data_IF_068875951803
#
_entry.id   IF_068875951803
#
_cell.length_a   1.000
_cell.length_b   1.000
_cell.length_c   1.000
_cell.angle_alpha   90.00
_cell.angle_beta   90.00
_cell.angle_gamma   90.00
#
_symmetry.space_group_name_H-M   'P 1'
#
loop_
_entity.id
_entity.type
_entity.pdbx_description
1 polymer ?
#
# COMPACT_ATOMS: atom_id res chain seq x y z
N UNK A 1 -19.12 -10.70 9.03
CA UNK A 1 -18.81 -9.21 8.26
C UNK A 1 -17.27 -8.65 8.99
N UNK A 2 -16.65 -8.97 8.09
CA UNK A 2 -15.24 -7.50 8.03
C UNK A 2 -15.11 -7.59 6.84
N UNK A 3 -14.28 -6.03 6.97
CA UNK A 3 -14.77 -4.96 6.11
C UNK A 3 -13.65 -5.06 4.70
N UNK A 4 -14.29 -5.21 3.56
CA UNK A 4 -13.61 -4.75 2.47
C UNK A 4 -13.31 -3.25 2.34
N UNK A 5 -12.23 -3.18 2.36
CA UNK A 5 -11.47 -1.68 2.35
C UNK A 5 -11.90 -1.33 1.44
N UNK A 6 -12.72 -0.69 0.63
CA UNK A 6 -13.45 -0.52 -0.85
C UNK A 6 -12.23 0.33 -1.33
N UNK A 7 -11.89 0.16 -2.61
CA UNK A 7 -11.37 0.95 -3.59
C UNK A 7 -12.92 2.02 -3.83
N UNK A 8 -12.52 3.29 -3.65
CA UNK A 8 -12.64 4.29 -4.54
C UNK A 8 -13.05 5.69 -3.94
N UNK A 9 -12.77 6.79 -4.34
CA UNK A 9 -13.32 8.09 -3.90
C UNK A 9 -12.94 8.76 -2.60
N UNK A 10 -12.16 9.92 -2.95
CA UNK A 10 -12.01 10.97 -2.12
C UNK A 10 -10.70 11.28 -2.28
N UNK A 11 -9.72 11.24 -3.49
CA UNK A 11 -8.61 11.79 -3.58
C UNK A 11 -7.16 12.27 -2.98
N UNK A 12 -7.48 11.93 -1.76
CA UNK A 12 -6.32 11.59 -0.41
C UNK A 12 -5.70 10.05 -0.36
N UNK A 13 -4.32 9.98 -0.72
CA UNK A 13 -3.57 8.62 -0.62
C UNK A 13 -3.69 8.36 0.96
N UNK A 14 -4.30 7.41 1.61
CA UNK A 14 -4.34 6.63 2.23
C UNK A 14 -3.54 5.12 1.92
N UNK A 15 -2.69 5.04 3.03
CA UNK A 15 -2.17 3.63 3.12
C UNK A 15 -2.43 3.40 4.86
N UNK A 16 -2.04 1.85 4.94
CA UNK A 16 -1.81 1.04 5.85
C UNK A 16 -0.71 2.13 7.02
N UNK A 17 -1.00 1.85 7.89
CA UNK A 17 0.35 2.38 9.11
C UNK A 17 1.38 1.16 8.94
N UNK A 18 0.73 -0.04 8.57
CA UNK A 18 2.11 -1.15 7.85
C UNK A 18 2.93 -1.16 6.56
N UNK A 19 2.29 -0.15 5.77
CA UNK A 19 3.11 0.72 4.78
C UNK A 19 4.08 1.54 4.71
N UNK A 20 4.14 2.40 6.21
CA UNK A 20 4.82 3.44 6.76
C UNK A 20 6.39 2.84 7.30
N UNK A 21 7.16 2.90 6.70
CA UNK A 21 9.12 3.08 7.18
C UNK A 21 9.30 4.15 7.75
N UNK A 22 10.16 3.74 8.40
CA UNK A 22 10.84 4.63 9.00
C UNK A 22 12.71 4.89 8.52
N UNK A 23 13.33 5.82 8.02
CA UNK A 23 15.19 5.54 7.73
C UNK A 23 15.30 7.26 7.75
N UNK A 24 16.43 6.60 8.73
CA UNK A 24 17.35 7.54 9.12
C UNK A 24 16.30 8.65 10.44
N UNK A 25 15.25 8.38 10.64
CA UNK A 25 14.80 9.09 11.30
C UNK A 25 13.35 9.98 10.72
N UNK A 26 13.38 9.83 9.44
CA UNK A 26 12.15 10.18 8.13
C UNK A 26 11.47 9.25 7.40
N UNK A 27 10.02 9.90 8.02
CA UNK A 27 8.88 8.53 7.25
C UNK A 27 9.24 8.46 5.96
N UNK A 28 9.15 7.24 5.08
CA UNK A 28 9.11 6.70 4.30
C UNK A 28 8.50 5.97 3.90
N UNK A 29 8.07 5.51 2.54
CA UNK A 29 7.02 4.44 1.65
C UNK A 29 8.10 3.86 0.41
N UNK A 30 7.95 2.63 0.61
CA UNK A 30 8.10 2.16 -0.26
C UNK A 30 7.17 1.65 -2.05
N UNK A 31 7.47 2.72 -2.51
CA UNK A 31 6.86 2.48 -3.91
C UNK A 31 7.69 1.30 -5.34
N UNK A 32 7.09 0.88 -5.85
CA UNK A 32 6.85 -0.51 -6.79
C UNK A 32 6.73 0.29 -7.76
N UNK A 33 7.96 -0.27 -8.65
CA UNK A 33 8.21 0.36 -10.26
C UNK A 33 7.72 -1.03 -11.42
N UNK A 34 6.40 -0.76 -11.57
CA UNK A 34 6.13 -1.64 -12.48
C UNK A 34 7.07 -1.94 -13.37
N UNK A 35 7.77 -1.24 -13.96
CA UNK A 35 8.80 -2.03 -15.44
C UNK A 35 9.87 -2.98 -14.79
N UNK A 36 10.62 -2.38 -13.52
CA UNK A 36 11.66 -3.08 -12.95
C UNK A 36 11.42 -4.00 -12.19
N UNK A 37 9.72 -4.23 -11.48
CA UNK A 37 9.64 -4.99 -10.17
C UNK A 37 10.37 -4.54 -9.21
N UNK A 38 10.87 -3.33 -8.80
CA UNK A 38 11.96 -3.20 -7.97
C UNK A 38 11.18 -2.27 -6.78
N UNK A 39 11.48 -2.06 -5.90
CA UNK A 39 11.09 -0.86 -4.89
C UNK A 39 12.43 0.13 -4.75
N UNK A 40 11.38 1.12 -4.67
CA UNK A 40 12.54 2.54 -4.18
C UNK A 40 11.65 3.44 -3.22
N UNK A 41 12.83 3.48 -2.12
CA UNK A 41 12.54 4.44 -0.91
C UNK A 41 12.18 6.04 -1.61
N UNK A 42 10.63 6.15 -1.07
CA UNK A 42 10.23 7.86 -1.30
C UNK A 42 9.84 8.35 0.02
N UNK A 43 11.00 9.39 0.61
CA UNK A 43 10.24 10.53 1.51
C UNK A 43 8.67 10.51 1.32
N UNK A 44 7.89 10.79 2.03
CA UNK A 44 6.41 11.46 1.95
C UNK A 44 6.18 12.12 3.57
N UNK A 45 5.29 12.71 3.32
CA UNK A 45 4.81 13.67 4.52
C UNK A 45 3.24 12.88 4.89
N UNK A 46 3.51 12.71 5.89
CA UNK A 46 1.87 11.93 6.81
C UNK A 46 1.22 13.31 7.03
N UNK A 47 -0.33 13.89 6.58
CA UNK A 47 -1.14 14.57 7.13
C UNK A 47 -1.76 13.82 8.63
N UNK A 48 -2.33 13.00 8.27
CA UNK A 48 -2.87 12.71 9.68
C UNK A 48 -3.00 11.07 9.76
N UNK A 49 -2.95 10.62 11.12
CA UNK A 49 -2.76 9.22 11.17
C UNK A 49 -4.40 8.89 11.73
N UNK A 50 -4.43 7.91 11.60
CA UNK A 50 -6.87 7.49 11.45
C UNK A 50 -6.42 6.38 11.95
N UNK A 51 -7.40 5.25 12.94
CA UNK A 51 -7.85 4.34 12.96
C UNK A 51 -7.44 2.94 11.77
N UNK A 52 -7.97 3.41 10.45
CA UNK A 52 -7.63 2.76 9.51
C UNK A 52 -6.50 2.69 8.75
N UNK A 53 -5.44 3.63 9.47
CA UNK A 53 -4.13 3.81 8.43
C UNK A 53 -4.12 5.27 8.74
N UNK A 54 -3.17 6.05 7.55
CA UNK A 54 -1.88 7.09 7.01
C UNK A 54 -2.15 8.04 5.81
N UNK A 55 -2.68 8.80 6.18
CA UNK A 55 -3.78 9.52 5.15
C UNK A 55 -1.86 10.44 5.00
N UNK A 56 -0.84 10.38 3.72
CA UNK A 56 -0.41 11.03 3.31
C UNK A 56 -0.79 11.92 2.68
N UNK A 57 0.04 13.30 2.89
CA UNK A 57 -0.25 14.84 2.70
C UNK A 57 0.48 14.88 1.25
N UNK A 58 1.97 14.62 1.37
CA UNK A 58 2.70 14.58 -0.26
C UNK A 58 3.79 13.60 -0.18
N UNK A 59 4.24 13.35 -1.45
CA UNK A 59 4.95 12.43 -1.37
C UNK A 59 4.79 10.90 -2.57
N UNK A 60 3.21 10.68 -2.54
CA UNK A 60 2.42 10.03 -3.23
C UNK A 60 1.93 10.48 -4.43
N UNK A 61 1.67 9.83 -5.04
CA UNK A 61 0.45 10.32 -5.90
C UNK A 61 -0.48 9.70 -6.66
N UNK A 62 -1.78 9.31 -6.45
CA UNK A 62 -2.91 8.68 -7.26
C UNK A 62 -2.44 7.71 -7.86
N UNK A 63 -2.55 6.19 -8.04
CA UNK A 63 -2.01 5.42 -9.38
C UNK A 63 -0.45 4.74 -8.43
N UNK A 64 0.38 5.32 -7.67
CA UNK A 64 1.18 4.76 -7.29
C UNK A 64 1.22 3.58 -6.48
N UNK A 65 2.40 2.47 -6.91
CA UNK A 65 2.02 0.76 -6.11
C UNK A 65 2.80 1.39 -5.13
N UNK A 66 2.27 0.99 -3.67
CA UNK A 66 2.99 0.88 -2.25
C UNK A 66 2.83 -0.12 -1.96
N UNK A 67 4.09 -0.46 -1.33
CA UNK A 67 4.46 -1.89 -0.31
C UNK A 67 3.68 -1.66 0.89
N UNK A 68 2.28 -2.35 1.23
CA UNK A 68 1.66 -2.35 2.33
C UNK A 68 1.95 -3.18 3.32
N UNK A 69 3.10 -4.14 3.22
CA UNK A 69 3.38 -5.22 4.17
C UNK A 69 5.02 -5.85 4.09
N UNK A 70 5.72 -5.65 4.92
CA UNK A 70 7.23 -5.77 5.22
C UNK A 70 8.00 -4.99 4.93
N UNK A 71 7.58 -3.51 4.54
CA UNK A 71 8.52 -2.10 4.59
C UNK A 71 9.67 -2.05 5.43
N UNK A 72 9.55 -2.89 6.60
CA UNK A 72 10.94 -3.18 7.89
C UNK A 72 11.82 -3.80 7.03
N UNK A 73 11.34 -4.80 5.73
CA UNK A 73 12.35 -5.49 5.44
C UNK A 73 12.74 -5.26 3.90
N UNK A 74 12.21 -4.31 2.99
CA UNK A 74 12.19 -3.40 2.16
C UNK A 74 13.56 -2.71 2.16
N UNK A 75 14.22 -3.18 0.83
CA UNK A 75 15.50 -2.27 0.25
C UNK A 75 15.38 -1.56 -0.93
N UNK A 76 16.72 -0.62 -1.12
CA UNK A 76 16.21 -0.08 -2.15
C UNK A 76 16.93 -0.70 -3.50
N UNK A 77 16.14 -0.81 -4.34
CA UNK A 77 16.49 -1.59 -5.58
C UNK A 77 15.78 -3.45 -5.32
N UNK A 78 15.54 -3.35 -4.00
CA UNK A 78 14.87 -4.87 -3.78
C UNK A 78 13.87 -5.32 -4.99
N UNK A 79 14.18 -6.23 -5.73
CA UNK A 79 13.58 -7.08 -6.53
C UNK A 79 11.96 -7.69 -5.80
N UNK A 80 11.23 -7.11 -6.32
CA UNK A 80 9.83 -7.82 -5.38
C UNK A 80 9.00 -8.01 -6.82
N UNK A 81 8.50 -9.67 -6.02
CA UNK A 81 7.51 -10.25 -6.99
C UNK A 81 6.21 -9.50 -6.87
N UNK A 82 5.82 -8.82 -7.29
CA UNK A 82 3.84 -8.24 -7.18
C UNK A 82 3.51 -10.01 -7.81
N UNK A 83 2.76 -10.43 -6.07
CA UNK A 83 2.37 -11.35 -6.52
C UNK A 83 0.77 -11.08 -6.87
N UNK A 84 0.92 -11.18 -8.44
CA UNK A 84 -0.05 -10.82 -9.06
C UNK A 84 -0.92 -12.00 -8.65
N UNK A 85 -2.55 -11.00 -8.53
CA UNK A 85 -4.11 -12.16 -8.17
C UNK A 85 -4.14 -12.54 -6.72
N UNK A 86 -3.96 -11.33 -5.71
CA UNK A 86 -4.88 -11.68 -4.71
C UNK A 86 -6.47 -12.01 -5.42
N UNK A 87 -6.49 -13.49 -6.25
CA UNK A 87 -7.87 -13.27 -7.07
C UNK A 87 -8.90 -13.50 -6.33
N UNK A 88 -9.78 -11.90 -6.38
CA UNK A 88 -10.95 -12.18 -5.70
C UNK A 88 -12.05 -13.46 -5.14
N UNK A 89 -11.57 -14.05 -4.19
CA UNK A 89 -12.03 -15.16 -4.20
C UNK A 89 -13.87 -15.20 -3.97
N UNK A 90 -14.35 -14.69 -4.91
CA UNK A 90 -15.86 -15.23 -5.15
C UNK A 90 -15.56 -16.49 -4.88
N UNK A 91 -16.02 -16.97 -4.09
CA UNK A 91 -17.06 -17.88 -3.32
C UNK A 91 -18.66 -17.53 -3.17
N UNK A 92 -19.21 -17.30 -4.54
CA UNK A 92 -20.34 -16.91 -4.91
C UNK A 92 -20.74 -18.96 -5.04
N UNK A 93 -21.32 -19.33 -3.86
CA UNK A 93 -22.39 -20.48 -4.36
C UNK A 93 -23.63 -20.35 -3.60
N UNK A 94 -24.59 -19.25 -4.01
CA UNK A 94 -25.60 -19.31 -4.13
C UNK A 94 -26.00 -20.74 -5.12
N UNK A 95 -26.54 -21.96 -3.69
CA UNK A 95 -27.70 -22.57 -4.49
C UNK A 95 -27.71 -23.61 -3.03
N UNK A 96 -29.03 -23.83 -2.39
CA UNK A 96 -30.13 -24.98 -3.35
C UNK A 96 -31.41 -24.62 -2.04
N UNK A 97 -32.58 -24.32 -2.53
CA UNK A 97 -33.76 -25.27 -2.09
C UNK A 97 -34.30 -24.96 -0.39
#
# INVERSE_FOLDING_TARGET
>A
IEASAANNSLQSVSVPLSALAQKDGQQIVWTVDRNGETVHARPIKVAEFTADGVHVAEGLKPGDVVVAAGTQFMTENLKVKLAGDAVQQSASADDDG
#
